data_IF_035392515696
#
_entry.id   IF_035392515696
#
_cell.length_a   1.000
_cell.length_b   1.000
_cell.length_c   1.000
_cell.angle_alpha   90.00
_cell.angle_beta   90.00
_cell.angle_gamma   90.00
#
_symmetry.space_group_name_H-M   'P 1'
#
loop_
_entity.id
_entity.type
_entity.pdbx_description
1 polymer ?
#
# COMPACT_ATOMS: atom_id res chain seq x y z
N UNK A 1 6.98 -15.92 11.31
CA UNK A 1 5.84 -14.38 11.68
C UNK A 1 6.56 -13.78 12.20
N UNK A 2 6.19 -12.78 11.18
CA UNK A 2 6.64 -11.24 11.48
C UNK A 2 5.64 -10.56 12.36
N UNK A 3 5.79 -9.85 13.61
CA UNK A 3 5.56 -9.28 14.46
C UNK A 3 4.68 -7.84 13.86
N UNK A 4 3.42 -7.83 13.60
CA UNK A 4 2.78 -6.96 13.34
C UNK A 4 2.88 -5.50 14.76
N UNK A 5 3.54 -4.68 13.40
CA UNK A 5 4.09 -3.21 14.48
C UNK A 5 2.95 -2.24 15.16
N UNK A 6 1.64 -2.40 14.52
CA UNK A 6 0.44 -2.06 14.50
C UNK A 6 -0.21 -1.48 13.30
N UNK A 7 -2.04 -1.31 13.33
CA UNK A 7 -2.61 -1.45 11.95
C UNK A 7 -2.18 0.31 11.25
N UNK A 8 -1.71 1.15 11.58
CA UNK A 8 -1.10 1.96 10.88
C UNK A 8 -0.07 2.17 10.64
N UNK A 9 1.05 1.07 11.19
CA UNK A 9 2.58 1.42 10.64
C UNK A 9 2.80 0.10 9.41
N UNK A 10 1.62 -1.15 9.76
CA UNK A 10 1.76 -2.21 8.92
C UNK A 10 0.61 -1.71 7.64
N UNK A 11 -0.48 -0.34 7.77
CA UNK A 11 -1.06 0.29 6.72
C UNK A 11 0.40 1.02 5.52
N UNK A 12 1.02 1.64 6.40
CA UNK A 12 2.31 2.69 5.68
C UNK A 12 3.08 1.84 4.69
N UNK A 13 3.72 0.52 5.61
CA UNK A 13 4.31 -0.11 5.14
C UNK A 13 3.52 -0.94 4.08
N UNK A 14 2.13 -1.31 4.02
CA UNK A 14 2.10 -1.81 2.90
C UNK A 14 1.33 -0.90 1.56
N UNK A 15 0.69 0.42 1.90
CA UNK A 15 0.89 1.47 1.28
C UNK A 15 2.56 1.71 -0.15
N UNK A 16 3.44 1.65 0.84
CA UNK A 16 4.49 1.89 -0.44
C UNK A 16 5.03 0.51 -0.44
N UNK A 17 4.56 -0.56 -0.15
CA UNK A 17 5.16 -1.66 -0.89
C UNK A 17 3.86 -1.80 -2.24
N UNK A 18 2.84 -1.81 -1.95
CA UNK A 18 1.77 -1.52 -3.20
C UNK A 18 2.05 -0.48 -4.44
N UNK A 19 2.39 0.71 -3.76
CA UNK A 19 2.47 1.88 -4.66
C UNK A 19 4.55 1.73 -5.53
N UNK A 20 5.03 1.12 -4.52
CA UNK A 20 6.19 0.21 -5.56
C UNK A 20 6.08 -0.58 -6.13
N UNK A 21 5.29 -1.17 -6.19
CA UNK A 21 4.52 -2.49 -6.78
C UNK A 21 3.89 -1.98 -8.12
N UNK A 22 3.08 -0.94 -8.08
CA UNK A 22 2.29 -0.53 -9.01
C UNK A 22 2.95 0.49 -10.09
N UNK A 23 3.78 1.03 -9.91
CA UNK A 23 4.67 1.78 -10.80
C UNK A 23 5.87 1.55 -10.77
N UNK A 24 6.81 1.20 -9.61
CA UNK A 24 7.95 1.02 -10.07
C UNK A 24 8.15 -0.34 -11.17
N UNK A 25 7.25 -1.83 -10.63
CA UNK A 25 7.04 -2.62 -11.78
C UNK A 25 6.12 -3.12 -12.59
N UNK A 26 4.93 -3.04 -12.34
CA UNK A 26 4.00 -3.14 -13.72
C UNK A 26 3.83 -1.68 -14.75
N UNK A 27 3.56 -0.13 -14.25
CA UNK A 27 4.05 0.82 -14.86
C UNK A 27 5.21 0.36 -15.55
N UNK A 28 6.49 0.64 -15.22
CA UNK A 28 7.85 -0.03 -16.03
C UNK A 28 7.59 -0.75 -17.17
N UNK A 29 6.98 -2.42 -16.65
CA UNK A 29 6.65 -3.31 -17.65
C UNK A 29 5.46 -3.02 -19.00
N UNK A 30 4.57 -1.95 -18.35
CA UNK A 30 4.01 -1.33 -19.46
C UNK A 30 4.59 -0.17 -20.16
N UNK A 31 6.00 -0.35 -19.88
CA UNK A 31 6.61 0.89 -20.80
C UNK A 31 6.74 2.28 -20.85
N UNK A 32 6.19 2.63 -19.61
CA UNK A 32 6.06 3.82 -19.20
C UNK A 32 7.14 4.20 -17.75
N UNK A 33 7.97 5.33 -17.94
CA UNK A 33 9.17 5.29 -17.06
C UNK A 33 8.92 5.10 -15.49
N UNK A 34 9.75 4.44 -14.81
CA UNK A 34 10.27 3.81 -13.07
C UNK A 34 9.32 5.03 -12.56
N UNK A 35 8.28 4.53 -11.91
CA UNK A 35 7.55 5.70 -11.19
C UNK A 35 7.31 6.76 -11.62
N UNK A 36 6.57 6.79 -12.98
CA UNK A 36 6.27 7.91 -13.64
C UNK A 36 7.16 8.64 -14.14
N UNK A 37 8.65 8.63 -13.49
CA UNK A 37 9.57 9.87 -13.77
C UNK A 37 9.18 10.61 -12.67
N UNK A 38 8.14 10.24 -11.42
CA UNK A 38 8.25 11.14 -10.24
C UNK A 38 7.05 12.53 -10.20
N UNK A 39 6.60 12.30 -11.43
CA UNK A 39 5.72 13.46 -11.49
C UNK A 39 4.81 13.62 -10.23
N UNK A 40 3.87 14.38 -10.15
CA UNK A 40 2.90 14.57 -9.56
C UNK A 40 1.52 13.66 -9.09
N UNK A 41 1.62 12.70 -10.68
CA UNK A 41 0.67 11.73 -10.70
C UNK A 41 1.29 10.45 -9.63
N UNK A 42 2.68 10.31 -9.79
CA UNK A 42 3.24 9.78 -9.02
C UNK A 42 2.66 9.56 -7.30
N UNK A 43 2.87 10.73 -7.02
CA UNK A 43 2.42 11.15 -5.67
C UNK A 43 1.06 11.19 -4.96
N UNK A 44 0.46 11.53 -6.13
CA UNK A 44 -1.17 11.26 -5.95
C UNK A 44 -1.08 9.81 -5.85
N UNK A 45 -0.35 8.98 -6.93
CA UNK A 45 -0.95 7.50 -6.78
C UNK A 45 -0.46 7.08 -5.15
N UNK A 46 0.27 7.92 -4.97
CA UNK A 46 1.16 7.03 -3.56
C UNK A 46 0.18 7.60 -2.41
N UNK A 47 -0.65 8.82 -2.66
CA UNK A 47 -1.70 8.68 -1.24
C UNK A 47 -2.78 7.79 -1.68
N UNK A 48 -3.20 7.60 -2.54
CA UNK A 48 -4.15 6.42 -2.91
C UNK A 48 -4.18 5.38 -2.69
N UNK A 49 -2.96 4.93 -2.66
CA UNK A 49 -2.11 3.45 -1.96
C UNK A 49 -2.14 3.65 -0.26
N UNK A 50 -1.79 5.05 0.27
CA UNK A 50 -2.12 4.79 1.64
C UNK A 50 -3.25 4.62 2.12
N UNK A 51 -4.15 5.23 1.49
CA UNK A 51 -5.65 5.49 1.73
C UNK A 51 -6.40 4.07 1.50
N UNK A 52 -5.73 3.25 0.66
CA UNK A 52 -6.36 2.20 0.11
C UNK A 52 -5.92 1.17 1.21
N UNK A 53 -4.23 1.23 1.78
CA UNK A 53 -3.56 0.27 2.83
C UNK A 53 -4.00 0.24 3.85
N UNK A 54 -4.65 1.59 4.51
CA UNK A 54 -5.16 1.95 6.05
C UNK A 54 -6.98 1.28 5.99
N UNK A 55 -7.23 1.23 5.09
CA UNK A 55 -9.15 0.84 4.59
C UNK A 55 -8.77 -1.01 4.91
N UNK A 56 -7.73 -1.05 4.11
CA UNK A 56 -7.55 -2.81 3.98
C UNK A 56 -6.92 -3.06 4.96
N UNK A 57 -5.71 -2.59 5.90
CA UNK A 57 -5.40 -3.06 7.39
C UNK A 57 -6.16 -3.41 8.34
N UNK A 58 -7.48 -2.16 8.42
CA UNK A 58 -8.23 -1.72 9.61
C UNK A 58 -9.24 -3.17 9.84
N UNK A 59 -9.42 -3.39 7.87
CA UNK A 59 -10.60 -3.92 8.06
C UNK A 59 -9.62 -5.72 7.96
N UNK A 60 -8.61 -6.09 7.61
CA UNK A 60 -8.21 -6.73 8.52
C UNK A 60 -8.15 -7.37 9.89
N UNK A 61 -7.66 -6.08 10.40
CA UNK A 61 -7.74 -6.07 11.94
C UNK A 61 -8.83 -6.90 12.90
N UNK A 62 -10.57 -5.97 12.05
CA UNK A 62 -11.29 -6.45 12.72
C UNK A 62 -12.23 -7.60 12.50
N UNK A 63 -11.79 -8.16 11.27
CA UNK A 63 -12.02 -9.56 10.64
C UNK A 63 -11.09 -10.74 11.75
N UNK A 64 -9.85 -10.15 11.80
CA UNK A 64 -9.25 -10.99 12.72
C UNK A 64 -9.79 -10.56 14.40
N UNK A 65 -10.22 -10.10 14.51
CA UNK A 65 -10.73 -9.91 16.32
C UNK A 65 -12.37 -10.63 16.21
N UNK A 66 -13.09 -10.27 15.25
CA UNK A 66 -14.12 -10.90 15.47
C UNK A 66 -14.27 -12.29 15.03
N UNK A 67 -12.82 -13.09 14.41
CA UNK A 67 -12.63 -14.34 14.54
C UNK A 67 -12.45 -14.97 15.64
N UNK A 68 -12.15 -14.19 16.68
CA UNK A 68 -11.30 -14.59 17.85
C UNK A 68 -12.59 -14.60 18.99
N UNK A 69 -13.49 -14.45 18.68
CA UNK A 69 -14.61 -14.10 19.33
C UNK A 69 -15.95 -15.65 19.52
#
# INVERSE_FOLDING_TARGET
MARSLGPTLDGIIWGIATWVIALGLFASLAGLPFMLGFIPLSWMSLVGHMLYAMVAVSVFFELRNLGRS
#
